data_IF_574992928053
#
_entry.id   IF_574992928053
#
_cell.length_a   1.000
_cell.length_b   1.000
_cell.length_c   1.000
_cell.angle_alpha   90.00
_cell.angle_beta   90.00
_cell.angle_gamma   90.00
#
_symmetry.space_group_name_H-M   'P 1'
#
loop_
_entity.id
_entity.type
_entity.pdbx_description
1 polymer ?
#
# COMPACT_ATOMS: atom_id res chain seq x y z
N UNK A 1 20.26 13.02 -16.07
CA UNK A 1 19.51 12.08 -15.67
C UNK A 1 18.44 11.52 -15.96
N UNK A 2 18.15 10.38 -16.28
CA UNK A 2 17.04 10.44 -16.29
C UNK A 2 16.04 9.40 -15.26
N UNK A 3 15.42 9.88 -14.94
CA UNK A 3 14.03 9.18 -13.83
C UNK A 3 13.82 7.88 -14.29
N UNK A 4 14.10 6.94 -12.78
CA UNK A 4 13.71 5.95 -13.75
C UNK A 4 12.64 5.35 -13.39
N UNK A 5 11.59 5.86 -14.62
CA UNK A 5 10.31 5.57 -14.71
C UNK A 5 9.89 4.15 -14.80
N UNK A 6 10.89 3.24 -14.88
CA UNK A 6 10.67 1.56 -14.63
C UNK A 6 10.23 1.63 -13.24
N UNK A 7 10.77 2.21 -12.10
CA UNK A 7 10.65 1.79 -10.82
C UNK A 7 9.54 2.51 -10.41
N UNK A 8 9.06 4.33 -10.71
CA UNK A 8 8.48 4.91 -10.39
C UNK A 8 7.56 5.68 -11.63
N UNK A 9 6.12 5.24 -11.41
CA UNK A 9 5.31 5.73 -12.39
C UNK A 9 4.45 6.97 -11.74
N UNK A 10 5.04 8.04 -11.81
CA UNK A 10 4.05 9.00 -11.33
C UNK A 10 2.83 9.06 -11.54
N UNK A 11 2.15 8.58 -12.95
CA UNK A 11 1.46 8.94 -13.73
C UNK A 11 -0.19 7.37 -13.15
N UNK A 12 0.41 6.65 -12.03
CA UNK A 12 -0.04 5.40 -12.44
C UNK A 12 -1.11 5.97 -11.06
N UNK A 13 -2.64 5.81 -10.90
CA UNK A 13 -4.00 5.68 -10.82
C UNK A 13 -3.82 4.76 -9.42
N UNK A 14 -4.19 5.38 -8.41
CA UNK A 14 -4.62 3.94 -7.26
C UNK A 14 -5.42 3.01 -7.71
N UNK A 15 -5.33 1.79 -7.45
CA UNK A 15 -6.11 0.99 -7.56
C UNK A 15 -7.70 1.08 -7.18
N UNK A 16 -8.02 1.94 -5.73
CA UNK A 16 -8.85 1.94 -5.47
C UNK A 16 -8.30 2.86 -3.79
N UNK A 17 -9.65 2.58 -2.80
CA UNK A 17 -9.79 3.00 -1.52
C UNK A 17 -8.76 2.26 -0.72
N UNK A 18 -8.88 1.17 -1.11
CA UNK A 18 -8.72 -0.01 -0.07
C UNK A 18 -7.86 -1.46 -0.63
N UNK A 19 -7.09 -2.09 0.16
CA UNK A 19 -6.21 -3.36 -0.40
C UNK A 19 -6.78 -4.46 -1.42
N UNK A 20 -7.07 -4.24 -2.78
CA UNK A 20 -7.37 -5.05 -4.12
C UNK A 20 -7.61 -6.50 -3.56
N UNK A 21 -6.71 -7.25 -2.94
CA UNK A 21 -6.91 -8.39 -2.26
C UNK A 21 -7.44 -9.22 -1.10
N UNK A 22 -7.23 -7.95 -0.44
CA UNK A 22 -8.09 -8.36 0.67
C UNK A 22 -9.80 -7.58 0.52
N UNK A 23 -10.26 -7.56 -0.16
CA UNK A 23 -11.23 -6.83 -0.81
C UNK A 23 -12.40 -7.99 -2.06
N UNK A 24 -11.00 -8.55 -2.31
CA UNK A 24 -11.26 -9.50 -3.17
C UNK A 24 -11.40 -10.93 -2.69
N UNK A 25 -10.73 -11.26 -1.20
CA UNK A 25 -11.08 -11.99 -0.34
C UNK A 25 -12.28 -12.13 0.23
N UNK A 26 -13.09 -13.10 0.76
CA UNK A 26 -14.52 -12.65 1.43
C UNK A 26 -13.96 -12.28 2.58
N UNK A 27 -12.52 -12.87 3.22
CA UNK A 27 -12.34 -12.82 4.76
C UNK A 27 -11.69 -11.25 5.27
N UNK A 28 -10.52 -10.98 3.64
CA UNK A 28 -9.66 -9.91 3.80
C UNK A 28 -9.75 -8.76 4.88
N UNK A 29 -8.52 -8.25 5.46
CA UNK A 29 -8.77 -6.82 6.26
C UNK A 29 -7.29 -6.85 6.48
N UNK A 30 -7.29 -5.18 7.04
CA UNK A 30 -5.80 -4.75 6.11
C UNK A 30 -5.43 -3.28 7.54
N UNK A 31 -4.48 -3.52 8.37
CA UNK A 31 -4.09 -2.40 8.96
C UNK A 31 -3.64 -1.22 8.35
N UNK A 32 -2.85 -0.68 7.51
CA UNK A 32 -2.42 0.21 7.08
C UNK A 32 -2.46 -0.28 5.31
N UNK A 33 -1.97 0.92 4.52
CA UNK A 33 -2.14 0.82 3.25
C UNK A 33 -1.05 1.23 2.74
N UNK A 34 -1.06 0.42 1.45
CA UNK A 34 0.40 1.00 0.76
C UNK A 34 0.56 1.23 -1.00
N UNK A 35 0.77 2.02 -1.42
CA UNK A 35 0.53 2.24 -2.99
C UNK A 35 1.83 1.69 -3.63
N UNK A 36 1.65 1.17 -4.23
CA UNK A 36 2.68 0.46 -5.44
C UNK A 36 3.19 1.97 -6.89
N UNK A 37 4.05 2.46 -6.47
CA UNK A 37 4.76 3.69 -7.12
C UNK A 37 4.72 3.29 -8.49
N UNK A 38 5.18 2.10 -8.96
CA UNK A 38 4.98 1.73 -10.46
C UNK A 38 3.64 1.68 -10.98
N UNK A 39 2.66 0.91 -10.26
CA UNK A 39 1.40 0.75 -11.20
C UNK A 39 -0.07 1.06 -10.44
N UNK A 40 0.00 1.48 -8.94
CA UNK A 40 -0.80 2.25 -7.98
C UNK A 40 -1.67 1.19 -7.61
N UNK A 41 -0.76 -0.20 -7.52
CA UNK A 41 -2.07 -1.39 -6.89
C UNK A 41 -1.72 -0.60 -5.31
N UNK A 42 -2.78 -0.97 -4.59
CA UNK A 42 -3.04 -1.01 -3.39
C UNK A 42 -2.91 -2.04 -2.71
N UNK A 43 -2.11 -2.07 -1.08
CA UNK A 43 -1.73 -3.34 -0.66
C UNK A 43 -2.17 -2.75 0.52
N UNK A 44 -2.17 -3.91 1.40
CA UNK A 44 -1.73 -4.02 3.05
C UNK A 44 -0.47 -3.81 3.44
N UNK A 45 -0.26 -3.53 4.13
CA UNK A 45 1.18 -3.46 4.61
C UNK A 45 1.70 -4.59 5.82
N UNK A 46 2.74 -4.45 5.71
CA UNK A 46 3.34 -5.94 6.41
C UNK A 46 3.06 -6.11 8.05
N UNK A 47 2.69 -5.26 8.63
CA UNK A 47 1.80 -5.30 9.65
C UNK A 47 0.60 -6.14 9.27
N UNK A 48 -0.13 -6.17 8.26
CA UNK A 48 -1.09 -6.85 7.82
C UNK A 48 -1.06 -8.15 8.23
N UNK A 49 -2.61 -9.01 8.45
CA UNK A 49 -2.56 -10.54 8.56
C UNK A 49 -1.62 -11.26 6.60
N UNK A 50 -2.03 -10.25 5.69
CA UNK A 50 -1.72 -10.82 4.63
C UNK A 50 -0.51 -10.25 3.46
N UNK A 51 -0.43 -8.83 3.98
CA UNK A 51 1.32 -8.27 3.81
C UNK A 51 0.86 -8.49 2.29
N UNK A 52 -0.23 -7.83 1.22
CA UNK A 52 -0.48 -7.85 0.17
C UNK A 52 0.62 -6.76 -0.43
N UNK A 53 1.07 -5.99 -0.16
CA UNK A 53 1.82 -5.06 -0.50
C UNK A 53 3.00 -5.51 -1.05
N UNK A 54 3.53 -6.23 0.01
CA UNK A 54 5.40 -6.65 -0.28
C UNK A 54 4.86 -8.07 -1.35
N UNK A 55 4.09 -8.70 -1.14
CA UNK A 55 3.40 -9.84 -2.17
C UNK A 55 3.40 -9.31 -3.04
N UNK A 56 2.70 -8.27 -3.33
CA UNK A 56 2.41 -7.60 -4.63
C UNK A 56 4.22 -6.82 -5.34
N UNK A 57 4.90 -6.80 -4.80
CA UNK A 57 6.04 -6.34 -5.10
C UNK A 57 7.56 -7.78 -5.65
N UNK A 58 6.94 -8.79 -5.07
CA UNK A 58 7.92 -9.73 -4.96
C UNK A 58 7.35 -10.63 -6.33
N UNK A 59 6.17 -10.80 -6.62
CA UNK A 59 5.22 -11.03 -7.70
C UNK A 59 5.70 -10.47 -8.91
N UNK A 60 5.37 -8.83 -8.96
CA UNK A 60 5.54 -8.01 -10.33
C UNK A 60 7.17 -7.46 -10.58
N UNK A 61 7.90 -7.13 -9.45
CA UNK A 61 8.99 -6.52 -9.55
C UNK A 61 8.86 -5.13 -9.68
N UNK A 62 8.05 -4.84 -9.01
CA UNK A 62 7.73 -3.13 -8.84
C UNK A 62 8.07 -3.19 -7.22
N UNK A 63 9.41 -2.74 -7.08
CA UNK A 63 10.21 -2.79 -5.44
C UNK A 63 9.53 -1.26 -5.21
N UNK A 64 9.25 -0.28 -5.35
CA UNK A 64 8.71 1.07 -4.41
C UNK A 64 7.56 1.21 -4.68
N UNK A 65 7.00 1.25 -2.73
CA UNK A 65 5.55 1.89 -2.30
C UNK A 65 5.96 2.74 -1.89
N UNK A 66 4.60 3.75 -1.26
CA UNK A 66 4.66 4.47 -0.92
C UNK A 66 3.58 4.22 0.03
N UNK A 67 3.30 5.19 1.40
CA UNK A 67 2.41 5.44 1.92
C UNK A 67 0.87 5.94 1.49
N UNK A 68 -0.06 5.04 1.50
CA UNK A 68 -1.52 5.39 1.32
C UNK A 68 -2.01 5.99 2.44
N UNK A 69 -1.87 6.30 3.57
CA UNK A 69 -2.40 7.14 4.48
C UNK A 69 -2.40 8.58 4.84
N UNK A 70 -3.09 9.45 5.11
CA UNK A 70 -3.24 10.37 5.66
C UNK A 70 -2.35 11.00 6.14
N UNK A 71 -1.66 12.15 5.52
CA UNK A 71 -0.36 12.51 6.47
C UNK A 71 0.97 11.92 6.23
N UNK A 72 0.93 10.96 5.68
CA UNK A 72 2.24 10.47 5.31
C UNK A 72 2.43 10.72 3.98
N UNK A 73 3.45 10.76 3.46
CA UNK A 73 4.36 11.02 2.09
C UNK A 73 5.52 10.22 2.05
N UNK A 74 6.07 8.95 3.25
CA UNK A 74 7.76 8.39 2.56
C UNK A 74 6.98 7.10 1.55
N UNK A 75 8.43 6.83 0.77
CA UNK A 75 8.07 5.95 -0.25
C UNK A 75 9.28 4.51 0.74
N UNK A 76 9.14 3.74 0.51
CA UNK A 76 9.61 2.71 0.69
C UNK A 76 10.34 1.35 -0.59
N UNK A 77 11.84 1.43 -0.38
CA UNK A 77 12.40 0.58 -1.83
C UNK A 77 12.59 -0.68 -0.99
N UNK A 78 11.69 -1.70 -1.83
CA UNK A 78 12.19 -3.46 -1.03
C UNK A 78 14.02 -3.39 -1.81
N UNK A 79 14.08 -3.12 -2.99
CA UNK A 79 15.75 -4.00 -3.51
C UNK A 79 17.01 -2.98 -2.06
N UNK A 80 16.48 -2.04 -2.09
CA UNK A 80 17.37 -1.49 -0.94
C UNK A 80 17.25 -2.00 0.41
N UNK A 81 15.87 -2.41 0.62
CA UNK A 81 15.09 -2.54 2.40
C UNK A 81 15.54 -1.33 3.16
N UNK A 82 15.11 0.07 2.24
CA UNK A 82 15.24 1.05 3.14
C UNK A 82 14.40 2.33 2.85
N UNK A 83 14.14 3.85 3.46
CA UNK A 83 13.56 4.63 2.81
C UNK A 83 14.45 5.30 1.80
N UNK A 84 13.23 5.96 0.57
CA UNK A 84 13.93 7.06 -0.54
C UNK A 84 13.12 7.85 -0.49
N UNK A 85 13.57 8.75 -1.07
CA UNK A 85 12.74 10.13 -1.14
C UNK A 85 12.06 9.67 -2.58
N UNK A 86 11.26 9.97 -2.72
CA UNK A 86 10.13 9.92 -3.91
C UNK A 86 9.63 11.08 -4.97
N UNK A 87 8.96 10.67 -6.07
CA UNK A 87 8.61 12.09 -6.66
C UNK A 87 7.01 11.89 -6.28
N UNK A 88 6.53 13.27 -6.51
CA UNK A 88 5.03 13.46 -6.33
C UNK A 88 4.43 12.36 -7.29
N UNK A 89 3.38 11.66 -6.74
CA UNK A 89 2.48 10.94 -7.70
C UNK A 89 0.96 11.52 -7.89
N UNK A 90 0.50 11.34 -8.58
CA UNK A 90 -0.49 11.51 -8.97
C UNK A 90 -1.98 11.67 -7.74
N UNK A 91 -2.93 12.27 -7.40
CA UNK A 91 -3.75 12.08 -6.75
C UNK A 91 -4.88 10.92 -6.96
N UNK A 92 -5.75 10.22 -6.17
CA UNK A 92 -5.35 10.74 -4.46
C UNK A 92 -4.15 10.02 -3.77
N UNK A 93 -3.53 10.90 -2.87
CA UNK A 93 -2.28 10.63 -1.94
C UNK A 93 -2.43 9.21 -1.19
N UNK A 94 -4.06 9.46 -0.92
CA UNK A 94 -4.33 8.55 0.63
C UNK A 94 -5.41 7.77 0.64
N UNK A 95 -5.77 6.81 1.25
CA UNK A 95 -7.40 6.71 1.35
C UNK A 95 -8.18 7.85 1.91
N UNK A 96 -9.38 7.97 1.99
CA UNK A 96 -10.12 9.30 2.34
C UNK A 96 -10.03 8.70 4.29
N UNK A 97 -10.06 9.95 4.88
CA UNK A 97 -9.59 10.55 5.84
C UNK A 97 -10.58 9.52 7.11
N UNK A 98 -11.89 9.40 6.77
CA UNK A 98 -12.49 8.79 7.43
C UNK A 98 -12.97 7.06 7.28
N UNK A 99 -12.14 6.64 6.53
CA UNK A 99 -11.99 5.44 5.97
C UNK A 99 -11.60 4.64 6.98
N UNK A 100 -12.26 3.40 7.84
CA UNK A 100 -11.89 3.25 9.65
C UNK A 100 -10.17 1.92 8.97
N UNK A 101 -9.27 2.54 9.95
CA UNK A 101 -8.29 1.86 9.94
C UNK A 101 -8.04 1.16 11.55
N UNK A 102 -8.08 -0.08 11.81
CA UNK A 102 -7.70 -0.89 10.65
C UNK A 102 -9.62 -1.24 9.54
N UNK A 103 -9.27 -1.74 8.31
CA UNK A 103 -10.37 -2.29 7.78
C UNK A 103 -10.13 -2.91 6.95
N UNK A 104 -11.85 -3.12 5.95
CA UNK A 104 -12.56 -2.78 6.26
C UNK A 104 -13.58 -2.84 7.23
N UNK A 105 -14.98 -1.97 7.17
CA UNK A 105 -15.26 -2.42 8.66
C UNK A 105 -15.86 -3.11 8.42
N UNK A 106 -16.66 -4.44 9.65
CA UNK A 106 -16.86 -5.57 9.33
C UNK A 106 -16.59 -6.61 9.37
N UNK A 107 -14.84 -6.56 8.99
CA UNK A 107 -14.40 -7.46 8.66
C UNK A 107 -13.09 -7.33 9.69
N UNK A 108 -12.79 -6.70 10.51
CA UNK A 108 -11.62 -6.54 11.01
C UNK A 108 -11.95 -7.08 12.66
N UNK A 109 -10.98 -8.51 12.96
CA UNK A 109 -11.59 -8.79 14.69
C UNK A 109 -11.69 -7.76 15.55
N UNK A 110 -12.62 -8.69 16.84
CA UNK A 110 -12.21 -7.36 18.20
C UNK A 110 -10.61 -7.75 18.42
N UNK A 111 -9.89 -8.65 18.13
CA UNK A 111 -8.67 -9.09 19.04
C UNK A 111 -7.68 -8.78 17.26
N UNK A 112 -7.99 -7.56 16.74
CA UNK A 112 -7.18 -7.35 15.67
C UNK A 112 -5.75 -7.23 16.25
N UNK A 113 -5.86 -6.31 17.25
CA UNK A 113 -4.02 -6.12 17.84
C UNK A 113 -3.28 -7.09 18.14
N UNK A 114 -3.51 -8.42 18.36
CA UNK A 114 -2.59 -9.44 18.60
C UNK A 114 -2.96 -10.61 17.20
N UNK A 115 -3.42 -10.02 16.10
CA UNK A 115 -2.91 -10.59 14.82
C UNK A 115 -1.71 -9.84 14.09
N UNK A 116 -1.52 -8.93 14.55
CA UNK A 116 -0.24 -7.86 13.38
C UNK A 116 0.88 -8.84 13.25
N UNK A 117 1.44 -8.40 12.34
CA UNK A 117 2.94 -8.85 12.42
C UNK A 117 4.08 -8.10 12.86
#
# INVERSE_FOLDING_TARGET
>A
MKKDRRRINPDSKPSGDGCVECLESSKGWWFHLRRCAKCGHIGCCDSSPSQHASKHAATTGHPIIASFEPGEDWFFDFEKQGMIKGVELIPPHSHPEDQPVPGPAGRVPANWESLLH
#
